data_IF_927809474832
#
_entry.id   IF_927809474832
#
_cell.length_a   1.000
_cell.length_b   1.000
_cell.length_c   1.000
_cell.angle_alpha   90.00
_cell.angle_beta   90.00
_cell.angle_gamma   90.00
#
_symmetry.space_group_name_H-M   'P 1'
#
loop_
_entity.id
_entity.type
_entity.pdbx_description
1 polymer ?
#
# COMPACT_ATOMS: atom_id res chain seq x y z
N UNK A 1 23.89 39.02 28.45
CA UNK A 1 22.75 38.90 26.97
C UNK A 1 23.61 38.23 25.36
N UNK A 2 24.79 37.85 25.63
CA UNK A 2 25.70 37.14 24.62
C UNK A 2 24.98 35.53 24.03
N UNK A 3 24.87 34.90 25.40
CA UNK A 3 24.14 33.94 25.25
C UNK A 3 22.71 33.58 24.64
N UNK A 4 22.03 34.88 25.32
CA UNK A 4 20.44 35.20 25.45
C UNK A 4 20.23 35.05 23.39
N UNK A 5 21.41 36.09 22.86
CA UNK A 5 21.30 35.95 21.27
C UNK A 5 21.46 34.57 20.25
N UNK A 6 22.43 34.16 20.98
CA UNK A 6 22.45 32.59 20.45
C UNK A 6 21.97 31.62 20.56
N UNK A 7 20.69 31.73 21.55
CA UNK A 7 19.79 30.90 21.97
C UNK A 7 18.52 31.36 21.43
N UNK A 8 18.00 32.66 20.71
CA UNK A 8 17.15 32.86 20.08
C UNK A 8 17.43 32.57 18.11
N UNK A 9 18.96 33.16 17.75
CA UNK A 9 18.95 32.40 16.49
C UNK A 9 19.07 30.68 16.36
N UNK A 10 19.29 29.66 17.64
CA UNK A 10 19.20 28.55 17.61
C UNK A 10 17.29 28.05 17.10
N UNK A 11 16.87 29.15 17.65
CA UNK A 11 14.92 29.08 17.79
C UNK A 11 14.55 29.07 16.37
N UNK A 12 15.21 30.00 15.85
CA UNK A 12 14.68 30.81 14.32
C UNK A 12 15.47 29.91 13.19
N UNK A 13 16.30 28.83 13.82
CA UNK A 13 17.12 28.10 12.46
C UNK A 13 16.79 26.20 12.73
N UNK A 14 15.40 26.53 14.01
CA UNK A 14 14.42 25.18 13.43
C UNK A 14 14.08 25.14 12.67
N UNK A 15 14.39 23.96 11.53
CA UNK A 15 12.97 23.89 10.27
C UNK A 15 11.76 23.61 10.68
N UNK A 16 11.08 24.57 10.64
CA UNK A 16 9.66 24.49 11.04
C UNK A 16 9.65 23.05 10.01
N UNK A 17 9.26 22.27 10.38
CA UNK A 17 8.69 20.99 9.52
C UNK A 17 7.34 20.80 8.72
N UNK A 18 7.28 21.20 7.98
CA UNK A 18 5.68 22.06 7.09
C UNK A 18 5.60 19.81 6.96
N UNK A 19 4.18 19.81 7.30
CA UNK A 19 3.76 18.41 7.09
C UNK A 19 3.02 18.63 6.42
N UNK A 20 2.51 18.06 5.21
CA UNK A 20 0.97 17.89 4.80
C UNK A 20 -0.04 16.86 5.28
N UNK A 21 -1.44 17.50 5.79
CA UNK A 21 -2.31 16.64 6.02
C UNK A 21 -3.00 16.21 4.94
N UNK A 22 -3.73 15.07 5.97
CA UNK A 22 -4.41 13.58 4.87
C UNK A 22 -5.22 14.61 4.73
N UNK A 23 -5.99 15.45 5.00
CA UNK A 23 -6.49 16.36 4.14
C UNK A 23 -6.54 17.07 2.70
N UNK A 24 -5.37 17.66 3.06
CA UNK A 24 -4.82 18.31 1.85
C UNK A 24 -4.02 16.73 0.68
N UNK A 25 -3.86 15.75 0.91
CA UNK A 25 -3.63 14.65 0.30
C UNK A 25 -5.07 13.78 -0.64
N UNK A 26 -5.89 13.92 0.41
CA UNK A 26 -7.66 13.92 -0.06
C UNK A 26 -8.12 14.71 -1.37
N UNK A 27 -7.75 16.25 -0.68
CA UNK A 27 -8.04 17.15 -1.80
C UNK A 27 -7.23 16.63 -3.32
N UNK A 28 -6.12 16.72 -3.20
CA UNK A 28 -5.02 16.46 -4.09
C UNK A 28 -5.46 15.17 -5.04
N UNK A 29 -5.78 14.40 -4.71
CA UNK A 29 -6.47 12.78 -5.07
C UNK A 29 -7.36 13.11 -6.71
N UNK A 30 -8.44 14.17 -5.74
CA UNK A 30 -9.43 14.06 -5.79
C UNK A 30 -8.99 15.31 -7.20
N UNK A 31 -8.60 16.22 -7.11
CA UNK A 31 -8.23 17.43 -8.15
C UNK A 31 -7.43 16.61 -9.20
N UNK A 32 -6.72 15.03 -9.22
CA UNK A 32 -6.42 14.41 -9.93
C UNK A 32 -6.99 13.19 -10.11
N UNK A 33 -8.53 12.93 -10.36
CA UNK A 33 -9.01 11.81 -10.20
C UNK A 33 -8.32 10.39 -9.75
N UNK A 34 -8.01 10.68 -8.81
CA UNK A 34 -7.51 9.10 -8.29
C UNK A 34 -8.45 8.78 -7.58
N UNK A 35 -9.07 7.37 -7.32
CA UNK A 35 -10.34 7.08 -6.38
C UNK A 35 -9.72 6.19 -5.61
N UNK A 36 -9.77 6.23 -4.56
CA UNK A 36 -9.15 5.72 -3.13
C UNK A 36 -9.98 4.65 -2.85
N UNK A 37 -9.44 3.67 -2.43
CA UNK A 37 -10.19 2.31 -2.29
C UNK A 37 -10.84 2.60 -0.89
N UNK A 38 -12.28 1.96 -0.73
CA UNK A 38 -12.94 2.39 0.34
C UNK A 38 -12.90 1.26 0.95
N UNK A 39 -12.13 0.41 1.06
CA UNK A 39 -11.78 -1.16 1.50
C UNK A 39 -10.78 -0.45 2.91
N UNK A 40 -9.71 0.46 2.59
CA UNK A 40 -9.01 0.22 3.23
C UNK A 40 -9.03 1.73 3.52
N UNK A 41 -10.19 3.01 3.79
CA UNK A 41 -10.17 4.23 4.23
C UNK A 41 -10.48 4.38 6.00
N UNK A 42 -10.72 2.76 6.56
CA UNK A 42 -10.78 2.50 8.10
C UNK A 42 -9.08 2.88 8.52
N UNK A 43 -8.51 2.49 7.99
CA UNK A 43 -7.01 2.40 8.03
C UNK A 43 -6.35 3.93 7.71
N UNK A 44 -6.82 5.18 7.37
CA UNK A 44 -5.99 6.07 6.90
C UNK A 44 -5.90 6.96 8.29
N UNK A 45 -4.82 7.23 8.71
CA UNK A 45 -4.15 8.14 9.55
C UNK A 45 -3.38 7.22 10.65
N UNK A 46 -4.33 5.37 10.68
CA UNK A 46 -3.56 4.57 11.48
C UNK A 46 -2.31 4.66 11.44
N UNK A 47 -1.40 5.04 12.44
CA UNK A 47 0.01 4.27 12.37
C UNK A 47 0.40 3.03 11.98
N UNK A 48 1.82 3.10 11.38
CA UNK A 48 2.13 1.91 10.53
C UNK A 48 1.07 0.88 10.25
N UNK A 49 -0.15 1.63 9.54
CA UNK A 49 -1.16 0.50 8.89
C UNK A 49 -0.89 1.39 7.06
N UNK A 50 -1.11 -0.19 6.51
CA UNK A 50 -1.28 0.94 4.96
C UNK A 50 -2.57 1.11 4.69
N UNK A 51 -2.83 2.06 3.84
CA UNK A 51 -4.02 2.87 3.73
C UNK A 51 -3.86 3.32 2.29
N UNK A 52 -5.10 3.97 1.28
CA UNK A 52 -5.31 4.60 -0.04
C UNK A 52 -4.41 5.57 0.18
N UNK A 53 -4.31 6.50 1.48
CA UNK A 53 -3.07 7.36 1.57
C UNK A 53 -2.54 7.32 2.77
N UNK A 54 -1.72 7.73 3.11
CA UNK A 54 -0.55 7.94 4.26
C UNK A 54 0.28 9.41 4.17
N UNK A 55 1.02 10.08 5.15
CA UNK A 55 1.92 10.81 5.69
C UNK A 55 3.02 10.29 5.74
N UNK A 56 3.72 10.68 4.62
CA UNK A 56 5.14 9.88 4.40
C UNK A 56 5.67 10.53 5.87
N UNK A 57 7.03 9.86 5.94
CA UNK A 57 7.78 9.97 7.21
C UNK A 57 9.27 11.45 6.84
N UNK A 58 8.81 12.17 5.97
CA UNK A 58 9.28 12.95 5.72
C UNK A 58 8.50 14.21 5.51
N UNK A 59 7.24 14.37 5.74
CA UNK A 59 5.71 15.20 6.13
C UNK A 59 5.57 15.47 4.90
N UNK A 60 5.52 14.33 3.56
CA UNK A 60 5.04 14.97 2.22
C UNK A 60 3.61 13.68 2.32
N UNK A 61 3.05 12.84 1.52
CA UNK A 61 2.21 12.36 1.06
C UNK A 61 2.22 11.26 -0.22
N UNK A 62 1.69 10.05 0.42
CA UNK A 62 1.80 8.90 -0.66
C UNK A 62 0.17 8.53 -1.06
N UNK A 63 0.05 8.40 -1.89
CA UNK A 63 -1.65 7.89 -2.25
C UNK A 63 -1.31 6.70 -3.63
N UNK A 64 -2.48 6.12 -3.59
CA UNK A 64 -2.50 5.06 -4.52
C UNK A 64 -4.10 4.82 -4.44
N UNK A 65 -5.02 4.64 -5.47
CA UNK A 65 -6.15 5.03 -6.09
C UNK A 65 -6.20 4.23 -7.51
N UNK A 66 -7.35 3.76 -7.95
CA UNK A 66 -7.73 3.76 -9.15
C UNK A 66 -7.59 5.03 -10.46
N UNK A 67 -7.01 4.30 -11.15
CA UNK A 67 -7.03 5.54 -12.00
C UNK A 67 -7.00 5.14 -13.51
N UNK A 68 -7.40 6.31 -14.47
CA UNK A 68 -7.54 6.15 -16.04
C UNK A 68 -6.47 7.05 -16.78
N UNK A 69 -5.21 6.12 -16.98
CA UNK A 69 -4.70 6.88 -17.72
C UNK A 69 -4.84 6.83 -19.29
N UNK A 70 -4.67 7.85 -19.84
CA UNK A 70 -5.65 7.96 -21.36
C UNK A 70 -7.10 7.03 -21.04
N UNK A 71 -6.94 5.83 -21.77
CA UNK A 71 -7.63 5.07 -21.98
C UNK A 71 -7.72 3.49 -21.12
N UNK A 72 -6.69 3.55 -20.14
CA UNK A 72 -5.92 2.53 -19.76
C UNK A 72 -6.45 2.45 -17.95
N UNK A 73 -7.78 1.82 -17.51
CA UNK A 73 -8.15 1.62 -16.41
C UNK A 73 -6.94 0.76 -15.78
N UNK A 74 -6.56 1.55 -14.53
CA UNK A 74 -5.14 0.79 -13.37
C UNK A 74 -5.14 1.14 -12.59
N UNK A 75 -4.15 1.45 -11.86
CA UNK A 75 -3.51 1.70 -10.60
C UNK A 75 -2.85 2.81 -10.28
N UNK A 76 -2.79 3.89 -9.99
CA UNK A 76 -1.72 4.83 -9.89
C UNK A 76 -1.18 5.36 -8.53
N UNK A 77 0.16 5.32 -8.46
CA UNK A 77 0.62 5.83 -7.10
C UNK A 77 1.42 6.89 -7.63
N UNK A 78 1.66 7.96 -6.31
CA UNK A 78 2.00 9.08 -6.47
C UNK A 78 2.50 9.52 -4.84
N UNK A 79 3.47 9.98 -5.11
CA UNK A 79 4.38 10.97 -3.98
C UNK A 79 4.73 11.66 -3.78
N UNK A 80 4.47 12.58 -3.34
CA UNK A 80 4.38 14.27 -2.62
C UNK A 80 5.28 14.66 -1.53
N UNK A 81 6.35 15.62 -2.07
CA UNK A 81 7.13 15.81 -0.87
C UNK A 81 6.08 16.81 -0.28
N UNK A 82 7.16 17.51 1.04
CA UNK A 82 6.04 18.74 2.58
C UNK A 82 5.56 19.51 1.62
N UNK A 83 5.49 19.89 0.36
CA UNK A 83 4.86 21.36 -0.34
C UNK A 83 3.88 20.52 -1.72
N UNK A 84 3.92 19.41 -1.45
CA UNK A 84 2.82 18.71 -2.42
C UNK A 84 3.64 18.81 -3.87
N UNK A 85 4.95 18.82 -4.16
CA UNK A 85 5.37 18.55 -5.37
C UNK A 85 5.63 17.56 -5.41
N UNK A 86 5.15 16.91 -7.13
CA UNK A 86 5.38 14.87 -7.18
C UNK A 86 6.74 15.13 -7.17
N UNK A 87 7.39 13.80 -5.93
CA UNK A 87 8.44 13.13 -6.12
C UNK A 87 8.54 11.36 -7.42
N UNK A 88 7.72 10.78 -7.51
CA UNK A 88 7.18 10.47 -8.08
C UNK A 88 6.21 10.07 -8.72
N UNK A 89 5.74 9.02 -9.81
CA UNK A 89 4.51 8.90 -10.25
C UNK A 89 4.74 7.20 -10.53
N UNK A 90 3.66 6.45 -10.41
CA UNK A 90 3.65 4.95 -11.26
C UNK A 90 2.58 4.50 -11.79
N UNK A 91 2.20 4.23 -12.76
CA UNK A 91 0.61 3.57 -13.50
C UNK A 91 0.87 2.11 -13.48
N UNK A 92 -0.06 1.59 -12.73
CA UNK A 92 -0.03 0.01 -12.81
C UNK A 92 -0.92 -0.66 -14.12
N UNK A 93 -0.78 -0.71 -15.45
CA UNK A 93 -2.00 -0.76 -16.32
C UNK A 93 -2.66 -2.45 -15.92
N UNK A 94 -3.55 -2.85 -16.17
CA UNK A 94 -4.37 -4.00 -16.17
C UNK A 94 -3.62 -5.25 -16.53
N UNK A 95 -2.81 -6.17 -15.46
CA UNK A 95 -2.08 -7.37 -15.71
C UNK A 95 -3.02 -8.68 -15.99
N UNK A 96 -2.95 -8.41 -17.69
CA UNK A 96 -4.00 -9.09 -18.48
C UNK A 96 -5.66 -9.29 -17.69
N UNK A 97 -5.51 -8.52 -16.52
CA UNK A 97 -6.99 -8.54 -16.03
C UNK A 97 -7.37 -6.92 -15.62
N UNK A 98 -8.44 -7.61 -14.29
CA UNK A 98 -8.79 -5.67 -13.68
C UNK A 98 -7.67 -5.22 -12.92
N UNK A 99 -7.56 -4.44 -12.47
CA UNK A 99 -6.52 -4.21 -11.45
C UNK A 99 -6.91 -3.24 -10.25
N UNK A 100 -7.30 -3.50 -8.96
CA UNK A 100 -7.86 -2.38 -8.39
C UNK A 100 -7.03 -1.40 -6.94
N UNK A 101 -6.87 -0.57 -6.18
CA UNK A 101 -5.75 -0.10 -5.49
C UNK A 101 -6.71 -0.46 -4.14
N UNK A 102 -5.86 -0.60 -3.22
CA UNK A 102 -5.91 -0.92 -2.09
C UNK A 102 -5.08 -0.68 -0.99
N UNK A 103 -3.72 -0.29 -1.10
CA UNK A 103 -3.28 0.80 0.22
C UNK A 103 -2.19 0.68 0.07
N UNK A 104 -1.37 1.88 0.42
CA UNK A 104 0.42 2.28 0.29
C UNK A 104 0.77 2.31 1.71
N UNK A 105 1.92 1.68 1.89
CA UNK A 105 3.00 2.01 3.36
C UNK A 105 4.32 2.06 2.71
N UNK A 106 4.76 2.69 3.79
CA UNK A 106 6.59 3.42 4.09
C UNK A 106 7.49 2.67 4.93
N UNK A 107 8.06 2.22 4.47
CA UNK A 107 8.84 1.17 5.70
C UNK A 107 10.11 2.50 6.16
N UNK A 108 10.71 1.99 7.30
CA UNK A 108 11.83 3.17 8.43
C UNK A 108 13.04 3.51 7.29
N UNK A 109 13.53 2.57 5.78
CA UNK A 109 13.97 3.45 4.42
C UNK A 109 13.33 4.17 3.92
N UNK A 110 12.48 4.84 3.58
CA UNK A 110 11.53 5.30 2.68
C UNK A 110 11.30 4.63 1.52
N UNK A 111 10.85 3.16 1.51
CA UNK A 111 10.79 2.51 0.75
C UNK A 111 8.77 2.78 0.77
N UNK A 112 8.20 2.59 -0.29
CA UNK A 112 7.13 2.34 -0.66
C UNK A 112 6.31 0.77 -0.54
N UNK A 113 5.57 0.24 -0.02
CA UNK A 113 4.95 -0.81 -0.77
C UNK A 113 3.50 -0.24 -0.99
N UNK A 114 2.90 -0.55 -2.17
CA UNK A 114 1.95 -0.28 -3.30
C UNK A 114 1.08 -2.18 -3.45
N UNK A 115 -0.21 -1.70 -2.47
CA UNK A 115 -0.82 -3.06 -2.47
C UNK A 115 -2.02 -3.00 -3.43
N UNK A 116 -2.08 -4.06 -4.17
CA UNK A 116 -3.26 -4.03 -5.29
C UNK A 116 -3.81 -5.30 -5.57
N UNK A 117 -5.37 -5.24 -5.81
CA UNK A 117 -5.87 -6.59 -6.29
C UNK A 117 -6.30 -6.63 -7.39
N UNK A 118 -5.92 -7.74 -8.01
CA UNK A 118 -6.18 -8.54 -9.78
C UNK A 118 -7.03 -9.57 -9.79
N UNK A 119 -8.32 -8.99 -10.40
CA UNK A 119 -9.77 -10.03 -10.77
C UNK A 119 -9.53 -10.85 -12.00
N UNK A 120 -9.39 -11.59 -12.68
CA UNK A 120 -9.95 -12.56 -13.74
C UNK A 120 -11.21 -12.04 -13.87
N UNK A 121 -11.87 -11.36 -15.06
CA UNK A 121 -13.44 -11.28 -15.38
C UNK A 121 -13.83 -12.99 -15.76
N UNK A 122 -13.22 -13.57 -16.74
CA UNK A 122 -13.62 -14.86 -16.94
C UNK A 122 -13.71 -15.58 -16.08
N UNK A 123 -13.00 -15.91 -15.22
CA UNK A 123 -13.06 -16.36 -14.01
C UNK A 123 -12.80 -15.63 -12.40
N UNK A 124 -14.46 -15.26 -12.50
CA UNK A 124 -14.57 -14.37 -10.97
C UNK A 124 -13.84 -15.12 -9.65
N UNK A 125 -13.36 -16.14 -9.77
CA UNK A 125 -12.75 -16.40 -8.61
C UNK A 125 -11.34 -16.47 -8.52
N UNK A 126 -10.55 -15.99 -9.55
CA UNK A 126 -8.85 -15.90 -9.47
C UNK A 126 -8.45 -14.23 -9.67
N UNK A 127 -8.78 -14.38 -7.90
CA UNK A 127 -8.66 -12.99 -7.30
C UNK A 127 -6.90 -12.92 -6.63
N UNK A 128 -6.17 -11.92 -7.45
CA UNK A 128 -5.13 -12.25 -6.84
C UNK A 128 -4.55 -10.94 -5.67
N UNK A 129 -4.12 -11.00 -4.95
CA UNK A 129 -3.02 -9.47 -4.45
C UNK A 129 -1.44 -9.60 -4.97
N UNK A 130 -1.32 -8.68 -4.93
CA UNK A 130 0.21 -8.07 -6.02
C UNK A 130 0.91 -6.94 -5.03
N UNK A 131 1.97 -6.75 -4.74
CA UNK A 131 2.30 -6.06 -4.20
C UNK A 131 3.73 -5.47 -4.82
N UNK A 132 3.90 -4.31 -4.59
CA UNK A 132 4.80 -3.84 -5.55
C UNK A 132 6.08 -3.39 -4.56
N UNK A 133 7.87 -3.13 -4.25
CA UNK A 133 8.39 -2.51 -3.57
C UNK A 133 8.81 -1.45 -4.58
N UNK A 134 8.58 -0.34 -4.26
CA UNK A 134 9.42 1.13 -5.15
C UNK A 134 10.18 1.81 -4.06
N UNK A 135 11.56 2.22 -4.61
CA UNK A 135 12.09 3.14 -3.50
C UNK A 135 11.69 4.18 -3.63
N UNK A 136 12.46 5.56 -2.61
CA UNK A 136 12.28 6.72 -2.22
C UNK A 136 12.19 7.52 -3.48
N UNK A 137 12.85 7.01 -4.54
CA UNK A 137 13.34 7.89 -5.95
C UNK A 137 12.36 7.44 -6.92
N UNK A 138 11.37 6.62 -6.48
CA UNK A 138 10.58 5.99 -7.65
C UNK A 138 11.19 4.35 -8.22
N UNK A 139 11.84 4.10 -8.18
CA UNK A 139 12.52 3.09 -8.79
C UNK A 139 12.05 1.71 -8.11
N UNK A 140 11.10 0.78 -9.02
CA UNK A 140 10.93 0.13 -8.94
C UNK A 140 11.73 -1.30 -8.08
N UNK A 141 11.70 -2.06 -6.81
CA UNK A 141 12.79 -3.29 -6.44
C UNK A 141 12.57 -4.95 -6.76
N UNK A 142 11.20 -4.41 -6.71
CA UNK A 142 10.48 -6.06 -6.97
C UNK A 142 8.57 -5.89 -7.12
N UNK A 143 8.36 -6.93 -7.76
CA UNK A 143 6.93 -6.37 -8.37
C UNK A 143 6.07 -8.39 -7.98
N UNK A 144 5.62 -8.18 -7.54
CA UNK A 144 5.39 -10.10 -6.87
C UNK A 144 3.68 -10.24 -7.05
N UNK A 145 3.18 -10.83 -7.36
CA UNK A 145 1.85 -11.78 -7.02
C UNK A 145 2.12 -12.58 -5.36
N UNK A 146 1.20 -12.33 -4.62
CA UNK A 146 1.25 -13.34 -3.38
C UNK A 146 0.92 -14.57 -3.92
N UNK A 147 0.18 -14.75 -4.94
CA UNK A 147 -0.04 -16.27 -4.99
C UNK A 147 1.04 -16.75 -5.89
N UNK A 148 0.99 -18.36 -5.73
CA UNK A 148 1.58 -18.92 -6.38
C UNK A 148 1.07 -19.54 -7.74
N UNK A 149 1.10 -19.54 -8.32
CA UNK A 149 0.39 -20.11 -9.88
C UNK A 149 -0.20 -21.91 -9.85
N UNK A 150 0.72 -22.27 -9.32
CA UNK A 150 0.63 -23.94 -9.41
C UNK A 150 -0.87 -24.46 -8.58
N UNK A 151 -1.00 -23.78 -7.39
CA UNK A 151 -1.11 -24.36 -6.14
C UNK A 151 -2.76 -23.81 -6.33
N UNK A 152 -3.88 -22.57 -6.85
CA UNK A 152 -4.78 -22.12 -6.95
C UNK A 152 -5.16 -21.64 -5.29
N UNK A 153 -4.40 -20.69 -5.21
CA UNK A 153 -4.61 -20.21 -3.55
C UNK A 153 -5.35 -18.95 -3.61
N UNK A 154 -6.61 -18.39 -3.23
CA UNK A 154 -7.32 -16.76 -3.63
C UNK A 154 -6.67 -16.36 -2.16
N UNK A 155 -5.91 -15.19 -2.03
CA UNK A 155 -5.64 -14.66 -0.79
C UNK A 155 -6.15 -13.42 -0.98
N UNK A 156 -6.86 -12.77 -0.22
CA UNK A 156 -7.27 -11.47 0.07
C UNK A 156 -6.65 -10.70 1.52
N UNK A 157 -6.43 -9.39 1.09
CA UNK A 157 -5.60 -9.07 2.44
C UNK A 157 -6.54 -8.57 3.08
N UNK A 158 -6.71 -8.18 4.60
CA UNK A 158 -7.85 -7.49 5.25
C UNK A 158 -7.34 -6.09 5.73
N UNK A 159 -5.72 -6.38 6.34
CA UNK A 159 -4.88 -6.19 7.17
C UNK A 159 -3.24 -5.92 6.84
N UNK A 160 -2.52 -4.95 6.91
CA UNK A 160 -1.44 -4.70 6.60
C UNK A 160 -0.45 -3.91 7.00
N UNK A 161 0.70 -4.05 7.77
CA UNK A 161 0.93 -3.55 8.98
C UNK A 161 2.28 -3.64 8.57
N UNK A 162 3.29 -2.36 9.07
CA UNK A 162 4.85 -2.60 8.85
C UNK A 162 4.88 -2.96 10.27
N UNK A 163 5.53 -4.25 10.26
CA UNK A 163 6.18 -4.90 11.65
C UNK A 163 6.97 -3.96 12.78
N UNK A 164 7.27 -4.02 13.57
CA UNK A 164 7.92 -3.15 14.45
C UNK A 164 9.41 -2.97 14.36
N UNK A 165 9.86 -3.62 13.60
CA UNK A 165 11.35 -3.91 12.68
C UNK A 165 11.52 -2.72 11.66
N UNK A 166 10.18 -2.34 10.82
CA UNK A 166 10.46 -1.26 9.94
C UNK A 166 10.88 -1.91 8.83
N UNK A 167 10.78 -3.82 8.59
CA UNK A 167 11.66 -4.34 6.99
C UNK A 167 10.53 -5.13 6.94
N UNK A 168 9.73 -5.22 7.37
CA UNK A 168 8.74 -6.49 7.21
C UNK A 168 7.62 -5.69 6.81
N UNK A 169 6.28 -6.91 5.94
CA UNK A 169 4.92 -6.06 6.10
C UNK A 169 4.06 -7.43 7.03
N UNK A 170 3.16 -7.29 8.11
CA UNK A 170 2.16 -7.98 8.75
C UNK A 170 1.29 -8.16 7.91
N UNK A 171 0.35 -9.17 7.55
CA UNK A 171 -0.76 -9.33 6.25
C UNK A 171 -1.39 -10.11 7.38
N UNK A 172 -2.74 -9.53 7.39
CA UNK A 172 -4.33 -10.49 7.95
C UNK A 172 -4.69 -10.65 6.68
N UNK A 173 -5.40 -11.54 6.29
CA UNK A 173 -6.79 -11.94 5.57
C UNK A 173 -7.18 -13.14 5.48
N UNK A 174 -7.90 -13.72 4.20
CA UNK A 174 -8.61 -14.97 3.88
C UNK A 174 -7.71 -15.76 3.14
N UNK A 175 -7.83 -16.55 3.40
CA UNK A 175 -7.54 -17.83 1.88
C UNK A 175 -8.47 -18.85 1.65
N UNK A 176 -8.17 -19.36 0.34
CA UNK A 176 -9.05 -20.11 -0.20
C UNK A 176 -8.12 -20.92 -0.74
N UNK A 177 -7.42 -22.57 0.07
CA UNK A 177 -5.80 -22.65 -0.06
C UNK A 177 -5.87 -24.53 -1.11
N UNK A 178 -6.89 -24.44 -1.65
CA UNK A 178 -7.47 -25.16 -2.61
C UNK A 178 -8.31 -25.39 -3.61
N UNK A 179 -8.45 -25.75 -4.56
CA UNK A 179 -9.18 -25.94 -5.46
C UNK A 179 -10.91 -26.33 -4.95
N UNK A 180 -10.76 -27.45 -3.84
CA UNK A 180 -11.52 -27.60 -3.24
C UNK A 180 -12.00 -26.93 -2.49
N UNK A 181 -11.90 -26.19 -1.94
CA UNK A 181 -12.12 -24.78 -0.68
C UNK A 181 -13.26 -24.02 -2.04
N UNK A 182 -11.77 -23.61 -3.06
CA UNK A 182 -13.11 -22.74 -4.22
C UNK A 182 -13.88 -23.59 -4.13
N UNK A 183 -13.87 -24.62 -4.76
CA UNK A 183 -15.45 -25.04 -5.53
C UNK A 183 -16.29 -25.05 -4.29
N UNK A 184 -16.02 -24.94 -2.97
CA UNK A 184 -16.82 -25.22 -1.92
C UNK A 184 -16.95 -24.06 -1.04
N UNK A 185 -16.43 -22.72 -1.71
CA UNK A 185 -16.58 -21.18 -1.48
C UNK A 185 -15.89 -21.17 0.38
N UNK A 186 -14.77 -22.12 0.68
CA UNK A 186 -14.43 -22.09 1.83
C UNK A 186 -13.46 -21.13 1.85
N UNK A 187 -13.42 -20.49 3.22
CA UNK A 187 -12.55 -19.06 3.41
C UNK A 187 -11.98 -19.73 4.94
N UNK A 188 -10.74 -19.46 4.83
CA UNK A 188 -9.49 -19.59 5.58
C UNK A 188 -8.83 -18.21 6.76
N UNK A 189 -8.73 -18.80 7.72
CA UNK A 189 -8.01 -17.58 8.50
C UNK A 189 -6.52 -17.33 8.37
N UNK A 190 -5.94 -16.04 7.09
CA UNK A 190 -4.35 -16.38 6.31
C UNK A 190 -4.13 -15.16 7.03
N UNK A 191 -2.61 -15.70 7.59
CA UNK A 191 -1.37 -14.39 7.97
C UNK A 191 0.26 -14.84 7.76
N UNK A 192 0.53 -13.83 7.43
CA UNK A 192 2.07 -13.65 6.76
C UNK A 192 2.61 -12.76 6.81
N UNK A 193 3.71 -12.70 6.93
CA UNK A 193 4.82 -11.93 6.94
C UNK A 193 5.70 -11.43 5.71
N UNK A 194 5.54 -10.58 5.36
CA UNK A 194 6.52 -10.18 3.96
C UNK A 194 7.81 -9.35 4.33
N UNK A 195 8.80 -9.83 3.86
CA UNK A 195 10.39 -9.66 3.79
C UNK A 195 10.91 -8.37 3.25
N UNK A 196 11.69 -7.97 3.23
CA UNK A 196 12.51 -6.58 1.94
C UNK A 196 12.95 -6.85 0.98
N UNK A 197 13.02 -8.07 0.29
CA UNK A 197 13.86 -9.14 -0.91
C UNK A 197 12.10 -9.67 -1.24
N UNK A 198 10.52 -9.28 -0.55
CA UNK A 198 9.96 -9.94 -1.22
C UNK A 198 9.17 -11.52 -0.79
N UNK A 199 9.90 -12.12 -0.03
CA UNK A 199 10.12 -13.19 0.46
C UNK A 199 8.54 -13.16 1.25
N UNK A 200 7.51 -14.37 0.92
CA UNK A 200 6.23 -14.27 2.00
C UNK A 200 6.28 -16.11 2.47
N UNK A 201 6.52 -15.46 3.87
CA UNK A 201 6.17 -16.47 4.87
C UNK A 201 4.61 -16.15 5.04
N UNK A 202 4.29 -17.36 5.60
CA UNK A 202 2.89 -17.66 5.69
C UNK A 202 2.23 -18.63 6.23
N UNK A 203 0.84 -18.77 6.94
CA UNK A 203 0.50 -19.76 8.20
C UNK A 203 -1.16 -19.49 7.33
N UNK A 204 -1.83 -20.88 7.36
CA UNK A 204 -3.53 -20.94 7.14
C UNK A 204 -4.21 -21.67 8.26
N UNK A 205 -4.45 -21.01 8.90
CA UNK A 205 -5.51 -21.23 10.46
C UNK A 205 -6.98 -22.06 9.98
N UNK A 206 -7.74 -21.58 10.77
CA UNK A 206 -8.90 -22.21 11.25
C UNK A 206 -10.13 -21.65 9.73
N UNK A 207 -10.75 -22.52 9.59
CA UNK A 207 -12.03 -22.45 8.22
C UNK A 207 -12.74 -21.51 9.25
N UNK A 208 -13.43 -20.46 7.88
CA UNK A 208 -14.32 -19.66 8.67
C UNK A 208 -15.81 -19.58 8.24
N UNK A 209 -16.64 -19.35 9.12
CA UNK A 209 -17.88 -19.84 8.28
C UNK A 209 -18.04 -21.28 9.33
N UNK A 210 -19.39 -21.61 8.79
CA UNK A 210 -19.67 -23.09 9.11
C UNK A 210 -19.81 -23.65 7.62
#
# INVERSE_FOLDING_TARGET
>A
MRHLLVFIICLLCSPFYSQLSLKDGITWATEHNLVLSPKYEVDIGIKDHAAPIIVTRNGGIAIIGDYIEVETEGVKIVVLNDKAEIIFTHFFGPYADNLEAQGIIEDRNGHFYGIMETHDKVKDNDTRERVVKIDHSGKIKWDIALEQKDNHYHRHCNTIVLHSDGKRLSMKGTVQPDKTAIQNKEHYKWTATLDHNGVLIHEIGKKLGK
#
